data_IF_862837004522
#
_entry.id   IF_862837004522
#
_cell.length_a   1.000
_cell.length_b   1.000
_cell.length_c   1.000
_cell.angle_alpha   90.00
_cell.angle_beta   90.00
_cell.angle_gamma   90.00
#
_symmetry.space_group_name_H-M   'P 1'
#
loop_
_entity.id
_entity.type
_entity.pdbx_description
1 polymer ?
#
# COMPACT_ATOMS: atom_id res chain seq x y z
N UNK A 1 17.48 3.80 0.12
CA UNK A 1 16.61 3.45 -0.87
C UNK A 1 16.09 1.33 -1.11
N UNK A 2 15.21 1.19 -0.64
CA UNK A 2 15.07 -0.44 0.09
C UNK A 2 14.76 -1.50 -1.10
N UNK A 3 14.54 -1.17 -2.63
CA UNK A 3 14.71 -1.48 -3.71
C UNK A 3 13.17 -2.29 -3.86
N UNK A 4 12.57 -2.85 -2.49
CA UNK A 4 11.48 -3.57 -2.48
C UNK A 4 10.24 -2.71 -3.15
N UNK A 5 9.18 -2.83 -3.75
CA UNK A 5 8.09 -2.49 -4.49
C UNK A 5 7.22 -2.85 -3.79
N UNK A 6 7.36 -3.47 -2.79
CA UNK A 6 6.32 -4.15 -2.03
C UNK A 6 5.75 -3.48 -0.75
N UNK A 7 4.86 -2.47 -1.02
CA UNK A 7 3.78 -1.67 0.22
C UNK A 7 2.72 -2.52 0.74
N UNK A 8 2.52 -2.73 1.97
CA UNK A 8 1.12 -2.93 2.76
C UNK A 8 0.73 -2.07 3.02
N UNK A 9 -0.67 -2.04 2.76
CA UNK A 9 -1.91 -0.70 3.02
C UNK A 9 -2.16 -1.17 4.55
N UNK A 10 -2.04 -0.06 5.58
CA UNK A 10 -2.13 -0.39 7.30
C UNK A 10 -3.56 0.12 7.21
N UNK A 11 -3.60 1.83 6.93
CA UNK A 11 -5.01 2.55 6.94
C UNK A 11 -5.55 2.84 5.75
N UNK A 12 -7.06 2.57 5.40
CA UNK A 12 -7.71 3.14 3.97
C UNK A 12 -8.63 4.49 5.07
N UNK A 13 -8.66 5.76 4.32
CA UNK A 13 -9.15 6.89 4.41
C UNK A 13 -9.19 8.05 3.29
N UNK A 14 -9.11 9.22 3.68
CA UNK A 14 -8.26 10.46 3.10
C UNK A 14 -7.00 10.48 2.79
N UNK A 15 -6.49 10.00 4.05
CA UNK A 15 -4.97 9.68 3.72
C UNK A 15 -4.56 8.12 4.05
N UNK A 16 -3.73 7.84 3.14
CA UNK A 16 -3.68 6.43 2.82
C UNK A 16 -2.18 6.41 3.41
N UNK A 17 -2.26 5.11 4.62
CA UNK A 17 -1.08 5.34 4.93
C UNK A 17 -0.66 3.62 5.01
N UNK A 18 1.01 3.48 3.56
CA UNK A 18 1.24 2.68 3.72
C UNK A 18 2.91 2.28 4.25
N UNK A 19 3.16 0.82 4.65
CA UNK A 19 4.54 0.88 4.84
C UNK A 19 5.30 -0.07 3.88
N UNK A 20 6.44 -0.13 3.63
CA UNK A 20 7.32 -0.68 2.95
C UNK A 20 7.80 -2.00 3.66
N UNK A 21 7.27 -3.20 3.19
CA UNK A 21 7.87 -4.39 3.84
C UNK A 21 9.38 -4.63 3.45
N UNK A 22 10.25 -3.90 2.70
CA UNK A 22 11.28 -4.58 2.67
C UNK A 22 12.62 -3.65 3.76
N UNK A 23 11.71 -2.47 3.73
CA UNK A 23 12.14 -1.46 5.08
C UNK A 23 11.55 -1.29 6.42
N UNK A 24 10.37 -1.18 6.27
CA UNK A 24 9.63 -0.97 7.67
C UNK A 24 9.17 0.43 7.65
N UNK A 25 9.71 1.48 6.47
CA UNK A 25 9.40 2.73 6.40
C UNK A 25 7.88 2.76 5.88
N UNK A 26 7.40 3.70 6.99
CA UNK A 26 6.11 3.98 7.01
C UNK A 26 5.60 5.55 6.58
N UNK A 27 4.92 5.74 5.11
CA UNK A 27 4.61 7.04 4.35
C UNK A 27 2.93 7.67 4.44
N UNK A 28 2.69 8.25 4.47
CA UNK A 28 1.54 9.02 4.21
C UNK A 28 1.45 9.78 2.98
N UNK A 29 0.53 8.86 2.23
CA UNK A 29 -0.04 9.68 1.16
C UNK A 29 -1.20 9.43 0.96
N UNK A 30 -1.89 10.81 0.20
CA UNK A 30 -3.13 11.13 -0.10
C UNK A 30 -3.74 10.58 -0.95
N UNK A 31 -4.92 9.85 -1.04
CA UNK A 31 -5.60 9.18 -1.73
C UNK A 31 -5.59 9.20 -3.02
N UNK A 32 -5.40 10.96 -3.68
CA UNK A 32 -5.51 10.62 -4.88
C UNK A 32 -4.30 10.48 -5.72
N UNK A 33 -2.85 10.80 -5.52
CA UNK A 33 -1.76 10.40 -5.23
C UNK A 33 -1.44 8.67 -5.17
N UNK A 34 -2.10 8.23 -4.15
CA UNK A 34 -1.73 6.42 -3.91
C UNK A 34 -2.90 5.84 -5.69
N UNK A 35 -3.71 6.39 -5.76
CA UNK A 35 -4.58 5.67 -7.31
C UNK A 35 -3.94 6.38 -8.26
N UNK A 36 -3.17 7.25 -8.41
CA UNK A 36 -2.38 7.76 -9.20
C UNK A 36 -0.87 6.95 -9.53
N UNK A 37 -0.59 6.28 -8.12
CA UNK A 37 0.83 5.63 -8.20
C UNK A 37 0.44 4.00 -8.16
N UNK A 38 -0.68 3.40 -8.22
CA UNK A 38 -0.90 2.36 -8.02
C UNK A 38 -0.57 1.67 -9.18
N UNK A 39 -0.41 0.98 -9.89
CA UNK A 39 -0.04 0.67 -11.18
C UNK A 39 -0.88 -0.95 -11.02
N UNK A 40 0.03 -1.95 -10.30
CA UNK A 40 -0.60 -3.20 -9.76
C UNK A 40 -0.96 -3.43 -8.68
N UNK A 41 -2.07 -4.07 -8.44
CA UNK A 41 -2.13 -5.03 -7.18
C UNK A 41 -1.72 -6.19 -7.45
N UNK A 42 -0.51 -6.56 -6.23
CA UNK A 42 0.22 -8.05 -6.31
C UNK A 42 -0.32 -9.05 -5.76
N UNK A 43 -1.34 -8.53 -4.40
CA UNK A 43 -1.99 -9.66 -3.88
C UNK A 43 -3.51 -9.08 -3.61
N UNK A 44 -4.26 -9.83 -3.93
CA UNK A 44 -5.66 -9.54 -3.64
C UNK A 44 -6.02 -10.36 -2.32
N UNK A 45 -6.42 -9.22 -0.88
CA UNK A 45 -7.16 -10.38 -0.18
C UNK A 45 -7.71 -10.67 -0.31
N UNK A 46 -7.76 -12.07 -0.66
CA UNK A 46 -9.09 -12.91 -0.96
C UNK A 46 -10.05 -13.09 0.34
N UNK A 47 -11.42 -12.22 0.43
CA UNK A 47 -11.68 -12.72 1.56
C UNK A 47 -12.37 -14.03 1.27
N UNK A 48 -12.07 -15.00 2.45
CA UNK A 48 -12.82 -16.51 2.69
C UNK A 48 -14.07 -16.72 2.62
N UNK A 49 -14.43 -16.73 1.24
CA UNK A 49 -15.64 -17.31 0.78
C UNK A 49 -16.24 -18.47 1.68
N UNK A 50 -17.07 -17.91 2.61
CA UNK A 50 -18.07 -18.51 3.80
C UNK A 50 -18.91 -19.22 2.96
#
# INVERSE_FOLDING_TARGET
>A
PCGANRWKVIRLGMDIRIKCEGCGHSVMIPRRDFERKMKKILVKHEEPTA
#
